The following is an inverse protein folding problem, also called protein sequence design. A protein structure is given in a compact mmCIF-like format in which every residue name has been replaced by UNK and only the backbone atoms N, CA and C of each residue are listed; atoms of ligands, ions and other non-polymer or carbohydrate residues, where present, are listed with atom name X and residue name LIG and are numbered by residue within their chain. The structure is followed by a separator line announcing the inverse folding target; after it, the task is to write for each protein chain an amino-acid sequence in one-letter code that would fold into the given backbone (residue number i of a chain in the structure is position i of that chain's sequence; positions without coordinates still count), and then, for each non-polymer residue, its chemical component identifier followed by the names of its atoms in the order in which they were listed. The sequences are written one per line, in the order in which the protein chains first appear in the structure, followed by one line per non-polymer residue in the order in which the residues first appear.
data_IF_760794463320
#
_entry.id   IF_760794463320
#
_cell.length_a   1.000
_cell.length_b   1.000
_cell.length_c   1.000
_cell.angle_alpha   90.00
_cell.angle_beta   90.00
_cell.angle_gamma   90.00
#
_symmetry.space_group_name_H-M   'P 1'
#
loop_
_entity.id
_entity.type
_entity.pdbx_description
1 polymer ?
#
# COMPACT_ATOMS: atom_id res chain seq x y z
N UNK A 1 -17.49 -21.76 4.02
CA UNK A 1 -17.06 -21.28 5.40
C UNK A 1 -17.46 -19.86 5.76
N UNK A 2 -17.71 -19.46 7.04
CA UNK A 2 -17.68 -17.75 6.99
C UNK A 2 -16.38 -18.16 8.17
N UNK A 3 -15.73 -17.02 8.41
CA UNK A 3 -14.96 -16.42 9.39
C UNK A 3 -15.13 -14.75 10.00
N UNK A 4 -14.79 -15.09 11.34
CA UNK A 4 -14.90 -13.29 11.80
C UNK A 4 -14.09 -12.92 12.30
N UNK A 5 -13.32 -12.06 12.19
CA UNK A 5 -12.58 -11.32 12.42
C UNK A 5 -12.13 -9.91 13.99
N UNK A 6 -12.13 -9.83 14.57
CA UNK A 6 -12.81 -9.14 15.59
C UNK A 6 -10.89 -7.90 15.19
N UNK A 7 -11.61 -6.64 15.00
CA UNK A 7 -10.24 -5.65 14.08
C UNK A 7 -10.07 -4.75 15.63
N UNK A 8 -9.70 -3.88 15.87
CA UNK A 8 -9.11 -2.40 16.78
C UNK A 8 -10.17 -1.46 15.51
N UNK A 9 -10.83 -0.28 16.41
CA UNK A 9 -11.60 0.60 15.68
C UNK A 9 -10.63 1.46 14.90
N UNK A 10 -9.42 1.27 14.81
CA UNK A 10 -8.37 2.21 13.82
C UNK A 10 -8.38 1.42 12.47
N UNK A 11 -8.41 0.33 12.62
CA UNK A 11 -8.37 -0.95 11.36
C UNK A 11 -9.82 -0.81 10.95
N UNK A 12 -11.06 -0.62 11.74
CA UNK A 12 -12.39 -0.74 11.04
C UNK A 12 -12.58 0.59 10.39
N UNK A 13 -11.65 1.74 10.80
CA UNK A 13 -12.14 2.96 10.76
C UNK A 13 -11.22 3.44 9.05
N UNK A 14 -9.55 2.58 8.97
CA UNK A 14 -9.15 2.80 7.82
C UNK A 14 -9.98 1.80 6.72
N UNK A 15 -10.14 0.25 6.80
CA UNK A 15 -11.20 -0.49 6.50
C UNK A 15 -12.25 0.28 5.69
N UNK A 16 -13.28 0.91 6.28
CA UNK A 16 -13.83 1.89 6.01
C UNK A 16 -13.88 2.58 4.85
N UNK A 17 -12.61 3.44 5.20
CA UNK A 17 -12.01 4.27 4.85
C UNK A 17 -13.29 5.69 4.48
N UNK A 18 -12.92 6.49 3.00
CA UNK A 18 -13.71 7.37 2.91
C UNK A 18 -15.16 6.96 1.56
N UNK A 19 -16.05 6.86 2.08
CA UNK A 19 -17.14 5.77 0.93
C UNK A 19 -16.84 4.32 0.95
N UNK A 20 -16.24 3.74 1.74
CA UNK A 20 -16.26 2.34 2.21
C UNK A 20 -15.17 1.74 0.87
N UNK A 21 -13.98 3.17 0.20
CA UNK A 21 -13.57 2.47 -1.09
C UNK A 21 -12.10 1.04 -0.43
N UNK A 22 -11.95 0.72 0.46
CA UNK A 22 -11.24 -0.31 0.85
C UNK A 22 -11.91 -1.87 0.95
N UNK A 23 -13.29 -1.74 1.30
CA UNK A 23 -13.83 -2.65 1.62
C UNK A 23 -14.42 -3.11 -0.03
N UNK A 24 -14.71 -1.88 -0.54
CA UNK A 24 -15.44 -1.66 -2.31
C UNK A 24 -14.18 -2.86 -2.95
N UNK A 25 -13.11 -1.94 -2.81
CA UNK A 25 -11.45 -2.48 -3.76
C UNK A 25 -11.77 -4.38 -2.97
N UNK A 26 -11.64 -4.60 -1.79
CA UNK A 26 -11.35 -5.74 -1.60
C UNK A 26 -12.66 -6.89 -1.93
N UNK A 27 -14.02 -6.63 -2.28
CA UNK A 27 -15.24 -6.95 -2.94
C UNK A 27 -14.79 -6.93 -4.29
N UNK A 28 -14.50 -6.50 -4.82
CA UNK A 28 -13.86 -6.39 -6.15
C UNK A 28 -13.10 -7.44 -6.66
N UNK A 29 -11.83 -7.54 -5.75
CA UNK A 29 -10.87 -8.63 -5.85
C UNK A 29 -10.82 -9.83 -5.24
N UNK A 30 -11.57 -9.98 -3.78
CA UNK A 30 -11.65 -11.17 -4.01
C UNK A 30 -13.00 -12.05 -4.03
N UNK A 31 -13.31 -13.56 -4.36
CA UNK A 31 -14.47 -14.04 -4.42
C UNK A 31 -14.98 -14.58 -3.33
N UNK A 32 -15.26 -13.76 -1.84
CA UNK A 32 -16.02 -13.99 -1.21
C UNK A 32 -16.68 -12.79 -0.40
N UNK A 33 -18.16 -12.99 0.27
CA UNK A 33 -18.65 -11.93 0.74
C UNK A 33 -17.47 -11.43 2.23
N UNK A 34 -17.96 -9.89 2.04
CA UNK A 34 -16.91 -9.20 3.17
C UNK A 34 -17.92 -8.33 3.32
N UNK A 35 -18.16 -8.30 5.06
CA UNK A 35 -18.72 -7.36 5.42
C UNK A 35 -18.67 -6.67 6.88
N UNK A 36 -18.17 -5.50 7.34
CA UNK A 36 -17.84 -4.88 8.50
C UNK A 36 -18.81 -4.37 9.14
N UNK A 37 -19.14 -4.88 10.54
CA UNK A 37 -20.18 -4.36 11.13
C UNK A 37 -19.37 -3.68 12.91
N UNK A 38 -19.18 -2.46 12.94
CA UNK A 38 -18.16 -1.94 13.80
C UNK A 38 -16.52 -2.61 13.98
N UNK A 39 -16.20 -3.20 14.69
CA UNK A 39 -15.08 -3.63 14.60
C UNK A 39 -15.08 -5.80 14.00
N UNK A 40 -15.70 -5.78 13.67
CA UNK A 40 -16.60 -7.40 13.41
C UNK A 40 -16.58 -7.33 12.03
N UNK A 41 -15.01 -7.98 11.40
CA UNK A 41 -15.04 -8.44 9.96
C UNK A 41 -15.30 -9.78 9.66
N UNK A 42 -16.45 -9.87 8.83
CA UNK A 42 -16.73 -11.15 8.44
C UNK A 42 -16.73 -11.75 6.79
N UNK A 43 -16.01 -12.88 7.05
CA UNK A 43 -15.64 -13.43 5.53
C UNK A 43 -16.32 -14.49 5.57
N UNK A 44 -17.07 -14.47 4.14
CA UNK A 44 -18.34 -15.62 4.18
C UNK A 44 -17.81 -16.08 2.60
N UNK A 45 -17.91 -17.25 2.35
CA UNK A 45 -17.50 -18.32 0.80
C UNK A 45 -17.42 -19.54 1.19
N UNK A 46 -16.14 -20.20 0.25
CA UNK A 46 -15.89 -21.48 -0.07
C UNK A 46 -14.57 -21.54 1.03
N UNK A 47 -13.84 -22.48 1.65
CA UNK A 47 -12.79 -22.61 2.14
C UNK A 47 -11.64 -21.94 1.69
N UNK A 48 -11.07 -22.22 0.28
CA UNK A 48 -10.18 -21.43 -0.25
C UNK A 48 -10.49 -20.02 -0.23
N UNK A 49 -11.51 -19.73 -0.71
CA UNK A 49 -11.39 -17.97 -0.68
C UNK A 49 -11.76 -17.57 0.38
N UNK A 50 -11.99 -17.94 1.02
CA UNK A 50 -11.85 -17.31 2.60
C UNK A 50 -10.70 -17.22 3.71
N UNK A 51 -9.90 -18.17 2.87
CA UNK A 51 -8.33 -18.34 3.34
C UNK A 51 -7.47 -17.50 3.04
N UNK A 52 -7.57 -17.14 1.67
CA UNK A 52 -7.25 -15.96 0.79
C UNK A 52 -7.86 -14.64 1.05
N UNK A 53 -8.40 -14.45 1.34
CA UNK A 53 -9.54 -13.47 1.77
C UNK A 53 -8.91 -13.01 3.03
N UNK A 54 -8.82 -14.01 4.36
CA UNK A 54 -7.99 -13.56 5.59
C UNK A 54 -6.70 -13.29 5.31
N UNK A 55 -5.73 -13.72 4.48
CA UNK A 55 -4.59 -13.39 4.30
C UNK A 55 -4.26 -11.80 3.82
N UNK A 56 -4.89 -11.46 3.30
CA UNK A 56 -4.73 -10.09 2.59
C UNK A 56 -5.29 -9.36 3.56
N UNK A 57 -6.89 -9.90 4.50
CA UNK A 57 -7.28 -8.91 5.75
C UNK A 57 -5.95 -8.63 6.69
N UNK A 58 -5.53 -9.99 6.85
CA UNK A 58 -4.05 -10.05 7.88
C UNK A 58 -3.19 -9.03 7.74
N UNK A 59 -3.02 -8.91 6.05
CA UNK A 59 -1.61 -8.10 5.87
C UNK A 59 -2.24 -6.34 6.26
N UNK A 60 -3.27 -6.41 5.57
CA UNK A 60 -3.88 -5.23 5.88
C UNK A 60 -4.06 -4.44 6.88
N UNK A 61 -4.24 -5.28 8.16
CA UNK A 61 -4.36 -5.05 9.44
C UNK A 61 -2.80 -4.10 9.95
N UNK A 62 -2.09 -5.32 9.86
CA UNK A 62 -0.55 -4.86 9.78
C UNK A 62 0.06 -4.11 9.61
N UNK A 63 -0.69 -3.24 8.12
CA UNK A 63 0.17 -1.99 7.86
C UNK A 63 -0.43 -1.04 8.39
N UNK A 64 -1.91 -0.89 8.84
CA UNK A 64 -2.90 0.01 9.95
C UNK A 64 -1.81 0.08 11.17
N UNK A 65 -1.91 -0.79 11.84
CA UNK A 65 -1.49 -1.11 13.17
C UNK A 65 0.38 -0.58 12.89
N UNK A 66 1.15 -0.76 12.15
CA UNK A 66 2.11 0.17 11.40
C UNK A 66 2.12 1.37 11.58
N UNK A 67 0.98 2.17 11.95
CA UNK A 67 0.65 3.29 11.61
C UNK A 67 0.38 3.74 9.84
N UNK A 68 0.52 2.74 8.93
CA UNK A 68 0.28 3.50 7.74
C UNK A 68 -1.22 3.41 6.80
N UNK A 69 -1.12 4.70 6.08
CA UNK A 69 -2.96 4.98 5.94
C UNK A 69 -3.17 3.88 4.48
N UNK A 70 -4.30 3.20 4.86
CA UNK A 70 -4.29 2.20 3.72
C UNK A 70 -5.91 2.87 2.48
N UNK A 71 -5.15 2.23 1.27
CA UNK A 71 -6.73 2.75 0.61
C UNK A 71 -7.03 1.57 -0.34
N UNK A 72 -7.62 2.20 -1.31
CA UNK A 72 -8.17 1.07 -2.49
C UNK A 72 -6.89 0.44 -3.20
N UNK A 73 -6.32 1.25 -3.70
CA UNK A 73 -4.56 0.68 -4.01
C UNK A 73 -4.35 -0.09 -3.48
N UNK A 74 -4.44 0.13 -1.84
CA UNK A 74 -3.17 -0.57 -1.36
C UNK A 74 -3.87 -2.09 -0.99
N UNK A 75 -5.30 -2.92 -1.45
CA UNK A 75 -5.67 -3.79 -1.37
C UNK A 75 -5.16 -4.35 -2.76
N UNK A 76 -4.57 -3.83 -3.94
CA UNK A 76 -3.99 -4.22 -5.04
C UNK A 76 -2.34 -4.49 -4.91
N UNK A 77 -1.39 -4.06 -3.98
CA UNK A 77 -0.61 -4.28 -3.71
C UNK A 77 -0.48 -5.12 -2.76
N UNK A 78 -1.32 -5.45 -2.04
CA UNK A 78 -0.66 -6.34 -1.14
C UNK A 78 -1.43 -7.81 -1.68
N UNK A 79 -2.83 -7.55 -2.49
CA UNK A 79 -2.91 -9.10 -3.44
C UNK A 79 -1.63 -9.41 -4.19
N UNK A 80 -0.73 -8.79 -4.99
CA UNK A 80 0.23 -8.56 -6.17
C UNK A 80 1.57 -8.92 -5.25
N UNK A 81 1.80 -8.67 -3.38
CA UNK A 81 2.68 -8.91 -2.97
C UNK A 81 2.56 -9.94 -2.24
N UNK A 82 1.71 -10.69 -2.05
CA UNK A 82 0.89 -12.35 -1.36
C UNK A 82 1.26 -13.13 -2.57
N UNK A 83 1.06 -12.90 -3.74
CA UNK A 83 1.08 -13.77 -5.06
C UNK A 83 2.60 -13.51 -5.32
N UNK A 84 3.67 -13.05 -5.12
CA UNK A 84 5.07 -12.68 -5.41
C UNK A 84 5.90 -13.04 -4.09
N UNK A 85 5.07 -13.45 -3.22
CA UNK A 85 5.77 -13.38 -1.90
C UNK A 85 7.03 -12.05 -1.01
N UNK A 86 6.78 -11.13 -1.40
CA UNK A 86 7.01 -9.99 -1.44
C UNK A 86 6.86 -9.56 0.02
N UNK A 87 7.85 -8.72 1.04
CA UNK A 87 7.69 -8.27 2.06
C UNK A 87 7.73 -6.92 2.23
N UNK A 88 6.33 -6.68 1.90
CA UNK A 88 5.66 -4.96 1.84
C UNK A 88 5.90 -4.21 2.94
N UNK A 89 6.62 -4.49 3.90
CA UNK A 89 6.85 -3.43 5.63
C UNK A 89 7.69 -2.72 4.84
N UNK A 90 9.09 -3.57 4.03
CA UNK A 90 9.92 -3.04 3.36
C UNK A 90 9.85 -1.82 2.69
N UNK A 91 8.77 -2.10 2.05
CA UNK A 91 8.37 -1.34 0.68
C UNK A 91 7.49 0.15 1.69
N UNK A 92 6.34 -0.14 2.68
CA UNK A 92 5.89 0.96 2.85
C UNK A 92 6.62 2.12 4.39
N UNK A 93 7.29 1.19 4.85
CA UNK A 93 8.28 1.44 5.57
C UNK A 93 9.55 2.64 4.88
N UNK A 94 10.00 2.16 3.57
CA UNK A 94 10.84 3.26 2.54
C UNK A 94 10.54 4.70 3.00
N UNK A 95 10.70 5.79 3.66
CA UNK A 95 10.67 7.15 3.57
C UNK A 95 11.28 8.17 2.56
N UNK A 96 10.95 7.85 1.36
CA UNK A 96 11.47 8.74 0.27
C UNK A 96 11.96 10.23 0.57
N UNK A 97 10.61 10.83 1.27
CA UNK A 97 10.67 12.05 2.04
C UNK A 97 10.03 12.34 2.51
N UNK A 98 10.28 13.39 3.32
CA UNK A 98 9.22 13.64 4.73
C UNK A 98 9.21 14.85 4.49
N UNK A 99 7.90 15.84 4.85
CA UNK A 99 7.48 16.93 4.61
C UNK A 99 5.98 17.84 5.39
N UNK A 100 6.28 18.07 6.36
CA UNK A 100 5.12 18.74 7.37
C UNK A 100 4.35 17.46 7.92
N UNK A 101 5.17 16.98 8.95
CA UNK A 101 5.02 15.36 9.17
C UNK A 101 4.11 14.56 8.17
N UNK A 102 4.11 14.58 6.88
CA UNK A 102 3.82 13.92 6.38
C UNK A 102 4.82 12.96 5.69
N UNK A 103 5.02 12.12 5.37
CA UNK A 103 6.23 10.90 5.05
C UNK A 103 5.28 10.20 2.80
N UNK A 104 6.28 10.27 2.10
CA UNK A 104 6.45 9.86 1.08
C UNK A 104 6.74 8.88 1.31
N UNK A 105 6.30 7.46 1.02
CA UNK A 105 6.48 5.95 0.66
C UNK A 105 6.42 5.71 -0.60
N UNK A 106 6.72 4.64 -1.35
CA UNK A 106 6.19 4.04 -2.45
C UNK A 106 4.85 2.99 -1.49
N UNK A 107 3.89 2.82 -2.48
CA UNK A 107 3.05 2.45 -2.26
C UNK A 107 2.40 0.74 -2.53
N UNK A 108 3.78 0.24 -3.54
CA UNK A 108 3.74 -0.88 -4.30
C UNK A 108 5.19 -1.27 -4.60
N UNK A 109 5.24 -2.56 -4.46
CA UNK A 109 6.88 -3.52 -4.75
C UNK A 109 7.24 -2.88 -5.94
N UNK A 110 6.56 -2.54 -7.18
CA UNK A 110 7.37 -1.90 -8.05
C UNK A 110 7.29 -1.01 -8.02
N UNK A 111 7.06 0.25 -7.30
CA UNK A 111 7.12 1.95 -7.24
C UNK A 111 8.34 1.98 -6.08
N UNK A 112 8.78 0.30 -5.13
CA UNK A 112 9.65 0.36 -4.02
C UNK A 112 11.23 0.21 -5.33
N UNK A 113 10.97 -0.93 -6.23
CA UNK A 113 11.69 -1.06 -7.03
C UNK A 113 12.21 0.33 -7.94
N UNK A 114 11.45 0.68 -8.45
CA UNK A 114 11.19 2.25 -8.75
C UNK A 114 12.22 3.17 -8.10
N UNK A 115 12.06 3.13 -7.15
CA UNK A 115 13.13 4.45 -6.17
C UNK A 115 14.12 3.76 -5.59
N UNK A 116 14.33 2.85 -5.91
CA UNK A 116 15.76 1.71 -5.47
C UNK A 116 16.74 1.71 -6.59
N UNK A 117 15.68 1.79 -7.97
CA UNK A 117 17.08 1.98 -9.12
C UNK A 117 17.06 3.22 -9.30
N UNK A 118 16.26 4.66 -8.79
CA UNK A 118 17.19 5.81 -8.89
C UNK A 118 18.26 5.86 -8.19
N UNK A 119 18.09 5.63 -6.66
CA UNK A 119 18.96 5.89 -5.87
C UNK A 119 20.25 5.12 -5.73
N UNK A 120 20.35 4.15 -6.76
CA UNK A 120 21.35 2.96 -7.33
C UNK A 120 22.09 3.49 -9.21
N UNK A 121 21.21 4.61 -9.09
CA UNK A 121 21.88 4.41 -10.68
C UNK A 121 21.83 5.95 -11.25
N UNK A 122 22.92 6.39 -12.10
CA UNK A 122 23.18 7.48 -12.48
C UNK A 122 22.03 7.80 -13.70
N UNK A 123 21.29 7.01 -14.65
CA UNK A 123 19.95 7.39 -15.00
C UNK A 123 19.40 6.33 -14.67
N UNK A 124 18.02 6.81 -14.62
CA UNK A 124 16.70 6.01 -14.56
C UNK A 124 15.65 6.07 -15.26
N UNK A 125 15.33 5.07 -16.60
CA UNK A 125 14.09 5.25 -17.01
C UNK A 125 12.85 4.48 -16.65
N UNK A 126 12.17 5.13 -15.82
CA UNK A 126 10.57 4.81 -15.60
C UNK A 126 9.49 4.63 -16.99
N UNK A 127 9.34 3.23 -17.23
CA UNK A 127 8.70 2.86 -18.35
C UNK A 127 7.16 2.26 -17.60
N UNK A 128 5.96 2.56 -18.01
CA UNK A 128 4.84 2.07 -17.38
C UNK A 128 3.27 3.35 -17.72
N UNK A 129 2.33 3.07 -17.57
CA UNK A 129 0.71 3.50 -17.64
C UNK A 129 0.67 5.25 -16.92
N UNK A 130 0.32 5.43 -17.61
CA UNK A 130 0.07 6.86 -16.75
C UNK A 130 -0.83 6.70 -15.44
N UNK A 131 -0.70 7.45 -14.13
CA UNK A 131 -1.22 7.51 -12.95
C UNK A 131 -0.32 6.77 -11.72
N UNK A 132 0.33 5.71 -12.45
CA UNK A 132 1.38 5.01 -11.34
C UNK A 132 2.30 5.29 -10.79
N UNK A 133 2.54 6.68 -10.19
CA UNK A 133 3.45 7.63 -9.41
C UNK A 133 4.57 7.70 -9.80
N UNK A 134 5.04 8.03 -11.27
CA UNK A 134 6.69 7.87 -11.44
C UNK A 134 7.39 8.89 -11.62
N UNK A 135 6.55 10.03 -11.74
CA UNK A 135 6.96 11.30 -11.76
C UNK A 135 6.96 12.05 -10.77
N UNK A 136 5.89 11.39 -9.71
CA UNK A 136 5.36 11.97 -8.26
C UNK A 136 7.02 11.03 -7.26
N UNK A 137 7.27 10.07 -7.78
CA UNK A 137 8.26 9.49 -6.59
C UNK A 137 9.68 9.73 -7.17
N UNK A 138 9.78 10.14 -8.32
CA UNK A 138 11.54 10.80 -9.10
C UNK A 138 10.94 12.41 -8.48
N UNK A 139 9.99 13.03 -8.53
CA UNK A 139 10.47 14.68 -7.55
C UNK A 139 10.41 14.23 -6.09
N UNK A 140 9.64 13.39 -5.44
CA UNK A 140 9.96 13.40 -4.14
C UNK A 140 11.07 13.25 -4.21
N UNK A 141 12.37 12.08 -4.71
CA UNK A 141 13.55 11.71 -4.56
C UNK A 141 14.80 12.93 -5.08
N UNK A 142 14.08 13.71 -5.93
CA UNK A 142 14.92 15.10 -6.24
C UNK A 142 14.65 15.71 -5.25
N UNK A 143 13.80 16.26 -4.66
CA UNK A 143 13.70 17.34 -3.91
C UNK A 143 13.85 16.72 -2.10
N UNK A 144 14.28 15.24 -1.77
CA UNK A 144 15.11 15.06 -0.59
C UNK A 144 16.63 15.09 -1.09
N UNK A 145 16.95 14.63 -2.48
CA UNK A 145 18.51 15.03 -2.48
C UNK A 145 18.90 16.30 -2.26
N UNK A 146 17.94 17.27 -3.20
CA UNK A 146 18.23 18.99 -2.96
C UNK A 146 17.86 18.96 -1.59
N UNK A 147 16.99 18.63 -0.58
CA UNK A 147 17.27 19.05 0.79
C UNK A 147 18.54 18.74 1.49
N UNK A 148 19.02 17.51 1.32
CA UNK A 148 20.22 16.99 2.14
C UNK A 148 21.35 17.46 1.48
N UNK A 149 21.24 18.36 0.36
CA UNK A 149 22.13 18.91 -0.31
C UNK A 149 23.27 18.14 -1.05
N UNK A 150 22.67 16.95 -1.10
CA UNK A 150 23.46 15.87 -2.29
C UNK A 150 23.83 16.33 -3.40
N UNK A 151 22.19 17.22 -4.15
CA UNK A 151 22.52 18.12 -5.21
C UNK A 151 22.46 19.35 -5.10
N UNK A 152 23.09 20.52 -6.20
CA UNK A 152 23.22 21.68 -6.12
C UNK A 152 21.40 22.37 -6.66
N UNK A 153 20.80 21.92 -7.31
CA UNK A 153 19.74 22.31 -7.94
C UNK A 153 19.04 21.17 -9.32
N UNK A 154 17.52 21.09 -9.25
CA UNK A 154 16.43 19.83 -9.86
C UNK A 154 16.40 20.66 -11.14
N UNK A 155 16.96 20.32 -12.17
CA UNK A 155 16.33 20.40 -13.69
C UNK A 155 14.83 19.21 -14.15
N UNK A 156 13.52 20.47 -14.34
CA UNK A 156 12.98 19.93 -14.79
C UNK A 156 12.48 19.66 -16.15
#
# INVERSE_FOLDING_TARGET
MQQVLDVSNEVAAELAGVKDGVLEALRERLDCTIALRGNRLTLGGEDEQVSAARAVVEELVELVEGGHQIGPDTVGAVLNAIDQADDLRDVFDDIVWRHRGKNITPKTVNQKRYVDAIRAGTVTFGIGPAGTGKTYLAMALAVSALSEGAVGRVIL
#
